data_IF_188708108069
#
_entry.id   IF_188708108069
#
_cell.length_a   1.000
_cell.length_b   1.000
_cell.length_c   1.000
_cell.angle_alpha   90.00
_cell.angle_beta   90.00
_cell.angle_gamma   90.00
#
_symmetry.space_group_name_H-M   'P 1'
#
loop_
_entity.id
_entity.type
_entity.pdbx_description
1 polymer ?
#
# COMPACT_ATOMS: atom_id res chain seq x y z
N UNK A 1 35.41 -23.50 -25.45
CA UNK A 1 35.15 -21.96 -25.15
C UNK A 1 33.67 -21.60 -25.38
N UNK A 2 32.31 -22.69 -25.63
CA UNK A 2 30.66 -22.19 -25.85
C UNK A 2 30.44 -22.86 -24.27
N UNK A 3 30.88 -23.28 -23.53
CA UNK A 3 29.90 -23.62 -22.11
C UNK A 3 29.77 -22.36 -21.14
N UNK A 4 30.29 -21.19 -21.38
CA UNK A 4 30.49 -20.21 -20.51
C UNK A 4 29.33 -19.43 -20.75
N UNK A 5 28.59 -19.85 -21.95
CA UNK A 5 27.21 -18.67 -22.23
C UNK A 5 26.07 -19.55 -22.10
N UNK A 6 26.00 -20.23 -20.85
CA UNK A 6 24.36 -20.33 -20.59
C UNK A 6 23.51 -19.01 -20.05
N UNK A 7 22.39 -19.49 -21.10
CA UNK A 7 21.37 -18.07 -21.11
C UNK A 7 20.96 -18.15 -19.79
N UNK A 8 21.10 -17.57 -18.97
CA UNK A 8 20.40 -16.94 -17.40
C UNK A 8 19.12 -17.04 -17.98
N UNK A 9 18.02 -16.95 -19.25
CA UNK A 9 17.55 -16.86 -19.65
C UNK A 9 15.89 -17.19 -19.25
N UNK A 10 15.65 -17.43 -17.82
CA UNK A 10 13.90 -17.76 -17.59
C UNK A 10 14.00 -17.39 -16.22
N UNK A 11 14.36 -16.08 -15.36
CA UNK A 11 13.45 -15.23 -14.34
C UNK A 11 12.54 -15.29 -15.13
N UNK A 12 11.21 -16.67 -14.48
CA UNK A 12 10.32 -16.05 -14.42
C UNK A 12 9.58 -15.20 -13.28
N UNK A 13 9.06 -14.03 -14.02
CA UNK A 13 8.90 -13.10 -12.68
C UNK A 13 7.43 -13.19 -12.41
N UNK A 14 7.21 -14.03 -11.35
CA UNK A 14 5.67 -14.29 -11.21
C UNK A 14 4.87 -13.00 -10.51
N UNK A 15 3.90 -13.05 -11.63
CA UNK A 15 3.07 -11.57 -11.46
C UNK A 15 2.62 -11.56 -10.23
N UNK A 16 1.73 -10.30 -10.10
CA UNK A 16 0.91 -10.09 -8.59
C UNK A 16 -0.11 -11.29 -7.83
N UNK A 17 1.11 -12.08 -6.63
CA UNK A 17 0.01 -12.81 -6.01
C UNK A 17 -0.97 -12.34 -5.86
N UNK A 18 -2.23 -13.01 -6.26
CA UNK A 18 -3.64 -13.46 -6.07
C UNK A 18 -3.89 -13.59 -5.19
N UNK A 19 -4.40 -12.85 -3.70
CA UNK A 19 -4.50 -13.17 -2.70
C UNK A 19 -6.34 -13.96 -2.75
N UNK A 20 -6.93 -13.48 -3.19
CA UNK A 20 -8.73 -13.71 -3.23
C UNK A 20 -8.89 -13.38 -4.79
N UNK A 21 -9.91 -14.33 -5.21
CA UNK A 21 -10.92 -14.23 -6.47
C UNK A 21 -12.06 -14.77 -6.42
N UNK A 22 -12.83 -14.21 -6.46
CA UNK A 22 -14.45 -14.24 -6.27
C UNK A 22 -15.47 -13.91 -7.89
N UNK A 23 -16.37 -14.66 -7.81
CA UNK A 23 -17.30 -14.09 -9.07
C UNK A 23 -18.69 -13.43 -8.83
N UNK A 24 -18.50 -12.34 -9.19
CA UNK A 24 -19.91 -11.84 -8.98
C UNK A 24 -21.07 -11.78 -10.16
N UNK A 25 -21.99 -12.74 -10.59
CA UNK A 25 -22.50 -12.43 -11.35
C UNK A 25 -21.46 -12.95 -12.66
N UNK A 26 -21.59 -12.22 -13.91
CA UNK A 26 -20.32 -12.14 -14.86
C UNK A 26 -18.77 -11.82 -14.82
N UNK A 27 -18.92 -11.33 -13.30
CA UNK A 27 -17.58 -10.25 -13.61
C UNK A 27 -16.29 -10.90 -12.50
N UNK A 28 -15.23 -11.06 -12.91
CA UNK A 28 -14.39 -11.93 -11.91
C UNK A 28 -13.86 -10.81 -11.44
N UNK A 29 -13.83 -10.78 -9.99
CA UNK A 29 -13.18 -10.24 -9.32
C UNK A 29 -11.62 -10.84 -8.70
N UNK A 30 -10.43 -9.98 -8.88
CA UNK A 30 -9.11 -10.56 -8.54
C UNK A 30 -8.61 -9.38 -7.62
N UNK A 31 -8.69 -9.53 -6.42
CA UNK A 31 -7.88 -8.98 -5.66
C UNK A 31 -6.25 -9.64 -5.33
N UNK A 32 -5.85 -8.66 -5.76
CA UNK A 32 -4.41 -8.73 -5.55
C UNK A 32 -4.12 -8.52 -4.12
N UNK A 33 -2.71 -9.30 -3.85
CA UNK A 33 -1.76 -8.28 -2.42
C UNK A 33 -2.12 -7.47 -2.74
N UNK A 34 -1.44 -6.49 -3.53
CA UNK A 34 -1.21 -4.93 -3.62
C UNK A 34 -2.63 -4.46 -3.03
N UNK A 35 -3.76 -4.35 -3.28
CA UNK A 35 -4.94 -4.46 -2.86
C UNK A 35 -5.10 -4.07 -1.52
N UNK A 36 -5.03 -5.39 -1.18
CA UNK A 36 -4.76 -5.46 0.47
C UNK A 36 -4.33 -4.83 1.06
N UNK A 37 -2.59 -4.70 0.89
CA UNK A 37 -1.84 -4.06 1.41
C UNK A 37 -2.31 -2.22 1.30
N UNK A 38 -2.70 -1.80 0.22
CA UNK A 38 -3.11 -0.61 0.07
C UNK A 38 -4.03 -0.31 1.10
N UNK A 39 -5.27 -1.20 1.13
CA UNK A 39 -6.22 -0.98 2.34
C UNK A 39 -5.39 -0.92 3.67
N UNK A 40 -4.47 -1.92 4.13
CA UNK A 40 -3.78 -1.68 5.64
C UNK A 40 -3.11 -0.53 5.72
N UNK A 41 -2.50 0.15 4.65
CA UNK A 41 -2.07 1.56 4.45
C UNK A 41 -2.86 2.66 4.77
N UNK A 42 -3.77 2.39 4.22
CA UNK A 42 -4.71 3.47 4.39
C UNK A 42 -5.87 3.58 5.65
N UNK A 43 -5.66 2.06 6.62
CA UNK A 43 -6.37 1.85 7.71
C UNK A 43 -5.36 2.56 8.61
N UNK A 44 -4.34 2.30 8.76
CA UNK A 44 -3.26 2.64 9.85
C UNK A 44 -2.81 4.05 9.65
N UNK A 45 -2.52 4.95 8.39
CA UNK A 45 -2.53 6.05 7.87
C UNK A 45 -4.07 6.62 8.59
N UNK A 46 -4.93 6.27 8.49
CA UNK A 46 -6.40 7.28 9.07
C UNK A 46 -6.45 6.72 10.84
N UNK A 47 -5.71 5.83 11.30
CA UNK A 47 -5.53 5.70 12.63
C UNK A 47 -4.13 6.93 13.00
N UNK A 48 -3.93 6.79 12.37
CA UNK A 48 -2.41 8.13 12.61
C UNK A 48 -2.87 9.25 12.66
N UNK A 49 -3.74 9.94 11.20
CA UNK A 49 -4.29 10.79 11.87
C UNK A 49 -5.49 11.26 12.52
N UNK A 50 -6.04 9.86 12.86
CA UNK A 50 -6.97 10.01 13.61
C UNK A 50 -6.91 10.42 15.20
N UNK A 51 -5.74 9.86 15.50
CA UNK A 51 -4.47 10.46 16.70
C UNK A 51 -4.07 11.84 17.35
N UNK A 52 -3.31 12.30 15.88
CA UNK A 52 -2.98 13.55 15.57
C UNK A 52 -3.68 14.34 15.51
N UNK A 53 -4.99 14.50 14.84
CA UNK A 53 -6.09 15.21 14.83
C UNK A 53 -7.09 15.59 16.04
N UNK A 54 -7.06 14.09 16.93
CA UNK A 54 -7.42 14.24 18.22
C UNK A 54 -7.30 15.57 19.28
N UNK A 55 -6.26 16.22 19.37
CA UNK A 55 -5.27 16.96 20.29
C UNK A 55 -5.36 18.55 19.27
N UNK A 56 -5.70 18.75 18.16
CA UNK A 56 -5.96 20.11 17.31
C UNK A 56 -6.41 20.95 18.80
N UNK A 57 -5.65 21.54 19.16
CA UNK A 57 -6.32 22.77 19.72
C UNK A 57 -6.26 23.91 18.58
N UNK A 58 -7.56 24.69 18.48
CA UNK A 58 -8.10 25.52 18.00
C UNK A 58 -7.01 27.09 18.02
N UNK A 59 -6.11 26.83 18.55
CA UNK A 59 -5.47 28.34 18.91
C UNK A 59 -4.06 27.60 18.61
N UNK A 60 -3.05 28.32 17.88
CA UNK A 60 -2.03 27.50 17.07
C UNK A 60 -0.71 28.42 18.81
N UNK A 61 -0.51 27.27 19.61
CA UNK A 61 0.28 27.22 20.60
C UNK A 61 1.60 26.72 20.38
N UNK A 62 2.02 25.66 19.52
CA UNK A 62 2.51 24.77 19.65
C UNK A 62 3.61 24.46 18.50
N UNK A 63 4.54 24.22 18.53
CA UNK A 63 5.28 23.75 16.54
C UNK A 63 4.64 22.63 16.21
N UNK A 64 4.31 21.72 16.67
CA UNK A 64 3.74 20.33 15.97
C UNK A 64 2.79 20.92 15.76
N UNK A 65 1.49 21.79 15.81
CA UNK A 65 0.52 21.72 14.82
C UNK A 65 0.78 22.49 14.14
N UNK A 66 1.92 23.33 13.88
CA UNK A 66 1.92 24.55 12.77
C UNK A 66 2.63 23.37 10.92
N UNK A 67 3.28 22.18 11.60
CA UNK A 67 3.89 20.96 10.55
C UNK A 67 2.23 20.49 10.20
N UNK A 68 1.82 20.40 10.61
CA UNK A 68 0.18 19.55 10.36
C UNK A 68 -0.87 20.69 9.28
N UNK A 69 -0.19 22.09 9.70
CA UNK A 69 -0.95 22.96 9.02
C UNK A 69 -0.29 23.18 7.45
N UNK A 70 1.04 22.73 7.58
CA UNK A 70 1.63 23.06 6.68
C UNK A 70 1.85 21.56 5.85
N UNK A 71 1.49 20.04 6.15
CA UNK A 71 1.05 19.77 4.85
C UNK A 71 -0.07 19.45 4.23
#
# INVERSE_FOLDING_TARGET
MTDLIRPMTEFTVEGPLQSISFNIGDYNVIISESIVVQWIVMAVLAVVFFILGRNLKLRTTSKRQMAAEYL
#
